data_IF_499276834656
#
_entry.id   IF_499276834656
#
_cell.length_a   1.000
_cell.length_b   1.000
_cell.length_c   1.000
_cell.angle_alpha   90.00
_cell.angle_beta   90.00
_cell.angle_gamma   90.00
#
_symmetry.space_group_name_H-M   'P 1'
#
loop_
_entity.id
_entity.type
_entity.pdbx_description
1 polymer ?
#
# COMPACT_ATOMS: atom_id res chain seq x y z
N UNK A 1 20.16 -24.90 9.68
CA UNK A 1 18.66 -25.58 9.49
C UNK A 1 18.32 -24.76 9.52
N UNK A 2 17.04 -24.63 7.89
CA UNK A 2 15.88 -23.10 7.34
C UNK A 2 15.13 -22.85 8.80
N UNK A 3 15.72 -21.58 8.96
CA UNK A 3 14.92 -20.20 9.79
C UNK A 3 13.96 -19.16 8.74
N UNK A 4 12.86 -18.96 9.15
CA UNK A 4 11.79 -18.54 8.46
C UNK A 4 11.01 -17.78 9.83
N UNK A 5 9.89 -16.18 9.72
CA UNK A 5 9.10 -16.65 10.45
C UNK A 5 7.96 -16.72 9.51
N UNK A 6 7.70 -16.76 8.43
CA UNK A 6 6.92 -17.19 7.58
C UNK A 6 6.95 -18.39 6.73
N UNK A 7 6.58 -19.56 6.43
CA UNK A 7 7.22 -20.49 6.04
C UNK A 7 6.64 -19.84 3.94
N UNK A 8 7.27 -21.09 3.39
CA UNK A 8 8.54 -21.99 3.93
C UNK A 8 9.86 -21.60 3.98
N UNK A 9 10.18 -19.91 3.70
CA UNK A 9 11.78 -19.40 3.63
C UNK A 9 11.49 -17.90 4.11
N UNK A 10 13.07 -18.04 4.65
CA UNK A 10 13.59 -16.33 4.38
C UNK A 10 14.85 -16.00 3.86
N UNK A 11 15.08 -15.03 3.51
CA UNK A 11 15.96 -14.24 2.67
C UNK A 11 17.74 -13.94 3.25
N UNK A 12 18.30 -14.76 3.09
CA UNK A 12 19.66 -14.77 3.71
C UNK A 12 20.42 -14.89 2.76
N UNK A 13 22.26 -13.71 3.41
CA UNK A 13 23.16 -13.97 2.16
C UNK A 13 24.36 -15.57 2.55
N UNK A 14 23.68 -15.99 3.64
CA UNK A 14 24.39 -16.86 3.94
C UNK A 14 23.80 -17.97 4.17
N UNK A 15 23.09 -18.81 3.06
CA UNK A 15 22.23 -19.74 3.33
C UNK A 15 22.74 -21.52 3.75
N UNK A 16 23.77 -21.61 3.61
CA UNK A 16 24.82 -22.54 3.83
C UNK A 16 25.53 -22.59 5.10
N UNK A 17 25.51 -22.49 5.63
CA UNK A 17 26.22 -21.92 7.11
C UNK A 17 27.00 -20.53 7.51
N UNK A 18 28.41 -20.52 7.85
CA UNK A 18 28.28 -19.00 8.05
C UNK A 18 29.00 -18.24 6.32
N UNK A 19 28.60 -17.24 6.93
CA UNK A 19 29.32 -15.87 5.50
C UNK A 19 30.58 -16.34 5.26
N UNK A 20 31.12 -15.96 4.14
CA UNK A 20 32.30 -15.82 3.58
C UNK A 20 33.11 -14.49 3.99
N UNK A 21 34.79 -14.81 4.35
CA UNK A 21 35.48 -13.21 3.78
C UNK A 21 35.22 -12.61 2.75
N UNK A 22 35.08 -11.33 3.02
CA UNK A 22 35.50 -10.18 2.14
C UNK A 22 34.13 -10.52 0.96
N UNK A 23 33.19 -10.63 1.42
CA UNK A 23 31.43 -10.79 1.08
C UNK A 23 31.24 -9.71 0.38
N UNK A 24 30.49 -9.49 -0.09
CA UNK A 24 30.01 -8.19 -0.83
C UNK A 24 28.72 -8.76 -1.76
N UNK A 25 27.63 -8.73 -1.08
CA UNK A 25 25.91 -8.72 -1.56
C UNK A 25 25.37 -7.91 -1.22
N UNK A 26 24.14 -8.18 -2.28
CA UNK A 26 22.93 -7.08 -2.43
C UNK A 26 21.60 -7.51 -3.43
N UNK A 27 20.54 -7.29 -2.59
CA UNK A 27 19.22 -7.83 -2.93
C UNK A 27 18.34 -6.39 -3.47
N UNK A 28 17.78 -6.51 -4.59
CA UNK A 28 16.84 -5.28 -4.94
C UNK A 28 16.18 -5.45 -5.21
N UNK A 29 14.75 -4.41 -4.44
CA UNK A 29 13.67 -4.92 -5.34
C UNK A 29 13.61 -4.83 -6.86
N UNK A 30 12.75 -5.47 -7.92
CA UNK A 30 13.30 -5.40 -9.27
C UNK A 30 11.62 -4.20 -9.55
N UNK A 31 10.47 -3.71 -8.22
CA UNK A 31 9.93 -2.99 -8.64
C UNK A 31 10.50 -1.61 -8.01
N UNK A 32 10.07 0.07 -8.55
CA UNK A 32 9.62 0.78 -7.42
C UNK A 32 8.76 1.08 -6.95
N UNK A 33 9.28 1.83 -5.18
CA UNK A 33 7.80 1.97 -4.70
C UNK A 33 7.27 3.40 -4.81
N UNK A 34 5.82 3.27 -5.40
CA UNK A 34 5.85 4.60 -5.53
C UNK A 34 5.01 5.19 -4.16
N UNK A 35 5.66 6.73 -4.02
CA UNK A 35 5.08 7.72 -2.32
C UNK A 35 4.56 8.71 -2.88
N UNK A 36 4.22 8.64 -4.31
CA UNK A 36 3.78 10.73 -4.38
C UNK A 36 2.40 10.71 -3.96
N UNK A 37 1.60 10.14 -3.97
CA UNK A 37 -0.06 10.58 -3.61
C UNK A 37 0.11 9.58 -1.82
N UNK A 38 0.81 9.80 -1.33
CA UNK A 38 0.71 9.48 0.44
C UNK A 38 1.41 10.24 1.26
N UNK A 39 0.48 10.11 2.01
CA UNK A 39 0.93 11.24 3.58
C UNK A 39 1.81 10.53 4.84
N UNK A 40 1.65 9.06 4.79
CA UNK A 40 2.80 8.70 5.52
C UNK A 40 3.46 7.25 5.17
N UNK A 41 4.39 6.80 5.35
CA UNK A 41 4.94 5.49 5.10
C UNK A 41 6.14 5.05 5.47
N UNK A 42 5.99 3.52 6.15
CA UNK A 42 7.26 3.53 6.96
C UNK A 42 7.44 1.78 6.04
N UNK A 43 8.36 0.93 6.56
CA UNK A 43 8.73 -0.10 6.24
C UNK A 43 9.14 -1.08 7.19
N UNK A 44 8.22 -2.11 7.02
CA UNK A 44 8.50 -3.33 8.37
C UNK A 44 9.21 -4.51 7.49
N UNK A 45 10.00 -5.54 8.48
CA UNK A 45 10.71 -6.42 7.95
C UNK A 45 11.47 -7.30 9.37
N UNK A 46 10.51 -8.55 9.21
CA UNK A 46 11.21 -8.96 10.42
C UNK A 46 12.63 -9.49 10.36
N UNK A 47 13.76 -9.42 11.35
CA UNK A 47 15.49 -9.77 10.52
C UNK A 47 15.78 -10.77 11.82
N UNK A 48 16.65 -11.12 11.95
CA UNK A 48 17.98 -11.82 12.74
C UNK A 48 19.47 -12.25 12.21
N UNK A 49 19.56 -11.73 13.15
CA UNK A 49 21.41 -11.36 12.17
C UNK A 49 22.59 -11.77 13.72
N UNK A 50 23.95 -12.59 12.79
CA UNK A 50 24.85 -12.67 13.72
C UNK A 50 25.92 -12.40 12.77
N UNK A 51 26.53 -11.43 13.23
CA UNK A 51 27.39 -10.44 12.21
C UNK A 51 29.01 -9.95 13.43
N UNK A 52 30.12 -10.22 12.58
CA UNK A 52 31.50 -9.52 13.45
C UNK A 52 30.96 -7.94 13.60
N UNK A 53 30.59 -8.04 15.07
CA UNK A 53 30.94 -6.61 15.78
C UNK A 53 31.66 -5.69 15.17
N UNK A 54 31.32 -4.00 14.89
CA UNK A 54 32.22 -3.12 14.29
C UNK A 54 32.90 -3.55 12.74
N UNK A 55 32.75 -4.29 12.33
CA UNK A 55 33.70 -4.53 11.35
C UNK A 55 33.02 -4.83 9.85
N UNK A 56 31.87 -5.96 10.54
CA UNK A 56 30.82 -6.52 9.33
C UNK A 56 29.33 -5.61 8.95
N UNK A 57 28.52 -6.03 8.16
CA UNK A 57 27.24 -4.96 8.45
C UNK A 57 26.16 -4.97 7.70
N UNK A 58 25.45 -5.36 7.50
CA UNK A 58 24.27 -5.34 6.47
C UNK A 58 23.75 -4.04 6.56
N UNK A 59 23.25 -3.58 6.03
CA UNK A 59 22.59 -2.41 5.53
C UNK A 59 21.03 -2.35 4.80
N UNK A 60 19.84 -1.67 5.21
CA UNK A 60 19.08 -1.94 4.76
C UNK A 60 19.04 -0.21 3.89
N UNK A 61 18.52 -0.10 1.87
CA UNK A 61 19.09 1.41 1.61
C UNK A 61 18.11 1.38 0.68
N UNK A 62 17.83 2.99 0.79
CA UNK A 62 16.87 3.37 -0.84
C UNK A 62 17.41 4.36 -1.11
N UNK A 63 17.20 4.61 -2.20
CA UNK A 63 17.32 5.17 -4.00
C UNK A 63 15.91 6.11 -4.05
N UNK A 64 16.52 7.47 -4.21
CA UNK A 64 15.47 8.76 -5.25
C UNK A 64 15.99 8.65 -6.41
N UNK A 65 16.75 8.08 -6.77
CA UNK A 65 17.68 8.46 -8.24
C UNK A 65 17.71 7.65 -9.12
N UNK A 66 16.86 6.97 -9.29
CA UNK A 66 16.87 5.43 -10.31
C UNK A 66 17.96 4.26 -9.48
N UNK A 67 18.49 4.13 -8.15
CA UNK A 67 19.64 3.36 -8.40
C UNK A 67 20.93 3.50 -8.61
N UNK A 68 21.52 5.33 -8.49
CA UNK A 68 22.75 5.75 -8.82
C UNK A 68 23.35 6.14 -7.56
N UNK A 69 22.37 6.48 -6.56
CA UNK A 69 23.05 6.64 -5.37
C UNK A 69 21.82 6.08 -4.16
N UNK A 70 22.40 5.64 -3.03
CA UNK A 70 21.98 4.95 -2.05
C UNK A 70 22.05 5.27 -0.43
N UNK A 71 21.03 5.49 0.25
CA UNK A 71 21.06 6.29 1.27
C UNK A 71 20.42 5.26 2.71
N UNK A 72 21.36 4.83 2.97
CA UNK A 72 21.40 3.41 4.43
C UNK A 72 19.98 4.25 5.27
N UNK A 73 19.08 3.60 6.04
CA UNK A 73 18.37 4.08 6.46
C UNK A 73 18.63 3.49 8.20
N UNK A 74 18.29 4.25 8.99
CA UNK A 74 18.19 4.00 10.19
C UNK A 74 16.58 3.27 10.62
N UNK A 75 16.97 2.95 11.49
CA UNK A 75 15.75 1.62 12.38
C UNK A 75 15.82 1.20 13.78
N UNK A 76 15.17 1.10 14.66
CA UNK A 76 14.80 -0.12 15.60
C UNK A 76 15.87 -0.64 16.62
N UNK A 77 16.35 -1.37 15.09
CA UNK A 77 17.72 -2.42 15.20
C UNK A 77 18.88 -2.10 14.70
N UNK A 78 18.75 -0.81 14.40
CA UNK A 78 20.42 -0.17 13.52
C UNK A 78 20.75 0.52 14.70
N UNK A 79 22.12 0.48 14.64
CA UNK A 79 23.31 1.21 15.55
C UNK A 79 24.29 1.86 14.39
N UNK A 80 24.88 2.87 14.52
CA UNK A 80 26.00 4.02 13.70
C UNK A 80 27.34 3.02 13.56
N UNK A 81 27.71 3.15 12.49
CA UNK A 81 28.43 2.48 12.00
C UNK A 81 30.06 2.89 12.85
N UNK A 82 31.17 2.13 12.94
CA UNK A 82 32.64 2.46 13.21
C UNK A 82 33.44 2.83 12.40
N UNK A 83 34.61 2.91 12.83
CA UNK A 83 35.74 3.75 11.85
C UNK A 83 36.31 2.37 10.62
N UNK A 84 35.93 1.00 10.70
CA UNK A 84 36.09 0.03 9.65
C UNK A 84 34.86 -0.31 9.01
N UNK A 85 33.60 0.50 9.11
CA UNK A 85 32.43 0.13 8.78
C UNK A 85 32.15 1.42 8.04
N UNK A 86 31.00 2.07 7.33
CA UNK A 86 30.30 3.13 7.05
C UNK A 86 30.31 4.64 7.93
N UNK A 87 31.14 4.69 8.51
CA UNK A 87 31.08 5.82 9.88
C UNK A 87 30.20 5.95 10.27
N UNK A 88 29.37 6.23 11.03
CA UNK A 88 28.22 7.05 11.47
C UNK A 88 26.89 6.61 10.94
N UNK A 89 27.01 5.98 9.26
CA UNK A 89 25.86 4.97 8.94
C UNK A 89 24.75 4.38 9.52
N UNK A 90 23.49 3.97 9.81
CA UNK A 90 22.90 3.57 10.62
C UNK A 90 23.26 1.93 9.63
N UNK A 91 23.46 1.19 10.54
CA UNK A 91 23.92 -0.82 10.07
C UNK A 91 23.52 -1.72 10.81
N UNK A 92 22.98 -2.80 10.70
CA UNK A 92 23.35 -4.06 11.62
C UNK A 92 24.49 -4.75 11.92
N UNK A 93 25.25 -4.95 12.74
CA UNK A 93 26.00 -5.48 13.17
C UNK A 93 26.08 -6.22 14.66
N UNK A 94 26.47 -6.84 15.06
CA UNK A 94 26.55 -7.94 16.32
C UNK A 94 25.38 -8.82 16.19
N UNK A 95 24.86 -9.29 17.33
CA UNK A 95 24.14 -10.54 17.57
C UNK A 95 22.95 -10.07 18.15
N UNK A 96 21.45 -10.90 17.10
CA UNK A 96 20.26 -11.03 18.12
C UNK A 96 19.65 -11.71 16.97
N UNK A 97 19.88 -13.03 18.20
CA UNK A 97 19.53 -14.12 18.00
C UNK A 97 18.25 -14.78 17.52
N UNK A 98 17.29 -13.45 18.31
CA UNK A 98 15.94 -14.00 18.09
C UNK A 98 15.19 -13.43 17.09
N UNK A 99 14.14 -13.72 15.87
CA UNK A 99 13.76 -12.77 14.88
C UNK A 99 12.97 -11.29 15.97
N UNK A 100 13.14 -10.37 15.20
CA UNK A 100 12.78 -9.11 15.44
C UNK A 100 11.99 -8.30 14.50
N UNK A 101 10.51 -7.66 14.83
CA UNK A 101 10.42 -6.57 14.02
C UNK A 101 10.87 -5.74 13.58
N UNK A 102 11.86 -5.42 12.51
CA UNK A 102 12.02 -4.14 12.09
C UNK A 102 11.36 -3.12 11.47
N UNK A 103 11.61 -1.88 11.99
CA UNK A 103 10.53 -0.99 11.76
C UNK A 103 11.11 0.71 11.19
N UNK A 104 11.36 1.06 10.21
CA UNK A 104 12.35 2.44 9.40
C UNK A 104 10.87 3.23 8.71
N UNK A 105 10.94 4.48 9.54
CA UNK A 105 10.15 5.45 9.29
C UNK A 105 10.84 5.91 7.38
N UNK A 106 9.82 6.26 6.35
CA UNK A 106 10.17 6.50 4.71
C UNK A 106 9.05 7.84 4.59
N UNK A 107 9.22 8.63 5.80
CA UNK A 107 8.28 9.90 5.66
C UNK A 107 9.53 11.06 5.26
N UNK A 108 10.43 11.11 4.57
CA UNK A 108 11.44 11.97 3.92
C UNK A 108 11.51 11.71 2.46
N UNK A 109 10.93 10.21 1.85
CA UNK A 109 10.63 9.96 0.95
C UNK A 109 9.25 10.13 0.23
N UNK A 110 8.18 10.76 1.19
CA UNK A 110 7.18 11.01 0.60
C UNK A 110 6.99 11.95 -0.69
N UNK A 111 5.57 11.80 -1.76
CA UNK A 111 6.21 12.73 -2.74
C UNK A 111 7.27 12.19 -3.68
N UNK A 112 7.68 11.09 -3.72
CA UNK A 112 8.84 10.70 -4.41
C UNK A 112 8.70 9.36 -5.07
N UNK A 113 9.46 8.58 -5.80
CA UNK A 113 9.50 7.07 -6.61
C UNK A 113 10.74 6.93 -6.11
N UNK A 114 10.35 5.90 -4.57
CA UNK A 114 12.43 5.27 -4.97
C UNK A 114 12.14 3.79 -4.78
N UNK A 115 13.65 3.71 -4.85
CA UNK A 115 14.01 2.14 -4.85
C UNK A 115 14.71 1.60 -3.45
N UNK A 116 14.45 0.21 -3.03
CA UNK A 116 14.89 -0.39 -1.90
C UNK A 116 15.86 -1.59 -2.28
N UNK A 117 16.83 -1.56 -1.53
CA UNK A 117 17.72 -3.01 -1.31
C UNK A 117 18.36 -2.95 0.24
N UNK A 118 18.94 -4.90 0.27
CA UNK A 118 19.64 -4.85 1.01
C UNK A 118 21.32 -5.27 0.46
N UNK A 119 21.97 -4.78 1.83
CA UNK A 119 23.71 -4.92 1.20
C UNK A 119 24.08 -5.64 2.34
N UNK A 120 24.84 -6.52 2.04
CA UNK A 120 26.09 -7.09 3.04
C UNK A 120 27.19 -7.39 2.86
N UNK A 121 28.41 -6.92 3.93
CA UNK A 121 29.94 -6.62 3.46
C UNK A 121 30.37 -7.45 4.80
N UNK A 122 31.26 -8.30 4.72
CA UNK A 122 32.33 -8.78 5.50
C UNK A 122 33.77 -8.71 5.20
N UNK A 123 34.41 -8.18 5.78
CA UNK A 123 36.22 -8.23 6.41
C UNK A 123 36.55 -9.44 5.99
N UNK A 124 38.01 -9.41 6.47
CA UNK A 124 38.91 -10.90 6.05
C UNK A 124 39.36 -12.10 7.15
N UNK A 125 38.22 -11.91 8.13
CA UNK A 125 38.08 -12.51 9.23
C UNK A 125 36.78 -12.04 10.34
N UNK A 126 36.43 -13.39 10.96
CA UNK A 126 35.36 -13.48 11.76
C UNK A 126 33.88 -13.42 11.42
N UNK A 127 33.69 -14.53 10.66
CA UNK A 127 32.61 -15.40 10.46
C UNK A 127 31.25 -15.28 11.32
N UNK A 128 30.12 -15.08 11.22
CA UNK A 128 29.04 -15.80 11.58
C UNK A 128 27.44 -15.83 11.04
N UNK A 129 26.60 -16.46 11.73
CA UNK A 129 25.55 -17.44 10.88
C UNK A 129 24.76 -15.75 9.51
N UNK A 130 25.22 -14.64 9.81
CA UNK A 130 24.80 -13.95 8.84
C UNK A 130 23.32 -13.19 9.33
N UNK A 131 23.60 -12.25 7.87
CA UNK A 131 21.97 -11.65 8.30
C UNK A 131 21.05 -11.93 7.34
N UNK A 132 19.49 -12.11 8.04
CA UNK A 132 18.22 -13.09 7.35
C UNK A 132 17.40 -11.77 7.44
N UNK A 133 16.53 -11.80 7.14
CA UNK A 133 15.29 -11.40 6.91
C UNK A 133 14.11 -12.00 6.35
N UNK A 134 13.45 -11.38 6.45
CA UNK A 134 11.57 -12.13 6.32
C UNK A 134 10.19 -11.19 5.84
N UNK A 135 9.34 -11.39 5.45
CA UNK A 135 7.56 -10.52 5.39
C UNK A 135 8.54 -9.14 4.86
N UNK A 136 9.23 -8.69 4.21
CA UNK A 136 9.14 -7.43 3.45
C UNK A 136 7.68 -6.95 3.59
N UNK A 137 7.48 -5.78 4.35
CA UNK A 137 6.47 -4.69 3.60
C UNK A 137 6.60 -3.51 3.63
N UNK A 138 6.24 -2.97 2.49
CA UNK A 138 5.95 -1.30 2.95
C UNK A 138 4.73 -1.01 3.03
N UNK A 139 4.51 -0.03 4.08
CA UNK A 139 3.29 0.34 4.59
C UNK A 139 2.70 1.83 3.73
N UNK A 140 1.79 2.05 3.42
CA UNK A 140 1.60 3.62 3.29
C UNK A 140 0.35 4.09 3.51
N UNK A 141 0.09 5.27 4.08
CA UNK A 141 -0.89 6.02 4.33
C UNK A 141 -1.51 6.68 3.02
N UNK A 142 -2.28 6.13 2.54
CA UNK A 142 -3.18 7.32 1.64
C UNK A 142 -4.09 8.39 2.23
N UNK A 143 -4.44 9.83 1.88
CA UNK A 143 -5.49 10.67 2.02
C UNK A 143 -7.06 10.04 2.10
N UNK A 144 -7.03 9.02 1.78
CA UNK A 144 -8.06 8.61 0.98
C UNK A 144 -9.37 8.58 2.33
N UNK A 145 -10.19 9.71 2.35
CA UNK A 145 -11.47 9.35 2.92
C UNK A 145 -12.25 8.38 2.26
N UNK A 146 -12.23 7.40 2.72
CA UNK A 146 -13.17 6.15 2.97
C UNK A 146 -14.15 5.97 1.80
N UNK A 147 -13.27 5.75 0.39
CA UNK A 147 -14.00 6.35 -0.88
C UNK A 147 -14.32 4.70 -1.40
N UNK A 148 -15.86 5.00 -1.24
CA UNK A 148 -16.80 4.26 -1.33
C UNK A 148 -16.43 3.88 -3.06
N UNK A 149 -16.12 2.99 -3.90
CA UNK A 149 -15.63 2.50 -5.22
C UNK A 149 -16.37 3.38 -5.95
N UNK A 150 -15.90 4.35 -6.99
CA UNK A 150 -16.60 5.50 -7.92
C UNK A 150 -17.80 5.17 -8.09
N UNK A 151 -18.79 5.49 -7.37
CA UNK A 151 -19.97 5.48 -8.05
C UNK A 151 -20.19 5.97 -9.67
N UNK A 152 -19.96 5.41 -10.60
CA UNK A 152 -20.44 5.96 -11.82
C UNK A 152 -21.84 6.38 -12.01
N UNK A 153 -21.71 7.70 -11.29
CA UNK A 153 -22.79 8.89 -11.09
C UNK A 153 -23.34 9.15 -12.65
N UNK A 154 -24.08 8.04 -12.67
CA UNK A 154 -25.22 8.64 -13.60
C UNK A 154 -25.62 9.82 -13.13
N UNK A 155 -25.46 11.17 -14.39
CA UNK A 155 -25.77 12.45 -13.48
C UNK A 155 -27.24 12.44 -14.18
N UNK A 156 -28.05 11.66 -12.99
CA UNK A 156 -28.99 12.05 -13.18
C UNK A 156 -29.99 13.33 -12.44
N UNK A 157 -31.13 13.87 -12.84
CA UNK A 157 -31.43 14.95 -11.47
C UNK A 157 -33.03 14.47 -11.60
N UNK A 158 -33.59 15.16 -9.87
CA UNK A 158 -34.87 14.72 -10.07
C UNK A 158 -35.63 16.63 -9.68
N UNK A 159 -36.46 16.70 -10.34
CA UNK A 159 -37.09 18.01 -9.84
C UNK A 159 -38.33 18.03 -10.25
N UNK A 160 -39.67 19.42 -9.30
CA UNK A 160 -39.20 19.42 -7.61
C UNK A 160 -38.83 17.79 -7.17
N UNK A 161 -38.10 17.92 -5.61
CA UNK A 161 -38.48 16.74 -4.33
C UNK A 161 -38.52 17.87 -3.35
N UNK A 162 -39.20 17.45 -3.08
CA UNK A 162 -40.90 16.97 -3.45
C UNK A 162 -41.82 17.30 -4.30
N UNK A 163 -42.27 16.47 -4.88
CA UNK A 163 -42.71 16.47 -6.53
C UNK A 163 -44.38 16.62 -5.06
N UNK A 164 -45.03 17.33 -6.49
CA UNK A 164 -47.12 17.51 -6.36
C UNK A 164 -47.51 16.79 -7.25
N UNK A 165 -47.29 16.99 -8.66
CA UNK A 165 -48.17 16.28 -10.03
C UNK A 165 -46.59 15.94 -10.94
N UNK A 166 -46.15 16.82 -11.13
CA UNK A 166 -44.86 16.38 -12.10
C UNK A 166 -43.37 16.45 -11.48
N UNK A 167 -42.70 15.19 -12.10
CA UNK A 167 -41.63 15.02 -10.97
C UNK A 167 -40.79 14.69 -12.66
N UNK A 168 -39.67 15.75 -12.80
CA UNK A 168 -38.69 15.65 -14.22
C UNK A 168 -37.77 15.18 -13.94
N UNK A 169 -37.04 14.28 -14.91
CA UNK A 169 -35.85 13.67 -14.90
C UNK A 169 -34.96 13.80 -15.73
N UNK A 170 -33.75 14.56 -14.91
CA UNK A 170 -32.71 15.08 -16.03
C UNK A 170 -31.84 13.88 -16.22
N UNK A 171 -31.35 13.84 -17.21
CA UNK A 171 -30.23 12.39 -17.25
C UNK A 171 -29.31 12.21 -18.79
N UNK A 172 -28.33 11.83 -18.88
CA UNK A 172 -27.85 11.27 -19.89
C UNK A 172 -27.53 9.96 -20.50
N UNK A 173 -28.63 8.98 -19.87
CA UNK A 173 -28.83 7.49 -20.35
C UNK A 173 -29.66 7.88 -21.59
N UNK A 174 -29.63 6.98 -22.54
CA UNK A 174 -30.66 6.62 -23.74
C UNK A 174 -31.33 5.66 -24.09
N UNK A 175 -31.67 4.50 -23.03
CA UNK A 175 -32.61 3.81 -23.13
C UNK A 175 -32.45 3.16 -21.46
N UNK A 176 -34.00 3.43 -20.87
CA UNK A 176 -33.78 3.15 -19.72
C UNK A 176 -35.01 2.92 -19.24
N UNK A 177 -35.36 2.43 -18.35
CA UNK A 177 -36.59 2.29 -17.68
C UNK A 177 -36.64 2.86 -16.33
N UNK A 178 -37.82 4.07 -16.45
CA UNK A 178 -37.84 4.78 -14.65
C UNK A 178 -39.25 3.58 -13.88
N UNK A 179 -38.98 3.03 -13.32
CA UNK A 179 -39.51 2.60 -11.71
C UNK A 179 -40.23 3.55 -10.93
N UNK A 180 -41.45 3.58 -10.46
CA UNK A 180 -41.80 3.74 -8.78
C UNK A 180 -42.17 2.69 -8.18
N UNK A 181 -41.77 2.92 -6.94
CA UNK A 181 -42.25 1.58 -5.94
C UNK A 181 -42.41 2.80 -5.00
N UNK A 182 -43.38 2.19 -4.08
CA UNK A 182 -43.76 2.46 -2.43
C UNK A 182 -42.74 1.69 -1.63
N UNK A 183 -42.59 2.65 -0.93
CA UNK A 183 -41.77 1.77 0.65
C UNK A 183 -41.54 0.65 0.94
N UNK A 184 -42.58 -0.26 0.67
CA UNK A 184 -42.83 -1.87 0.64
C UNK A 184 -42.00 -2.38 -0.10
N UNK A 185 -41.85 -2.07 -1.08
CA UNK A 185 -41.41 -2.54 -2.64
C UNK A 185 -42.14 -2.67 -3.81
N UNK A 186 -43.30 -2.49 -3.87
CA UNK A 186 -44.82 -2.88 -4.30
C UNK A 186 -44.93 -1.61 -5.85
N UNK A 187 -44.36 -2.09 -7.17
CA UNK A 187 -44.24 -1.13 -7.83
C UNK A 187 -45.94 -0.75 -8.15
N UNK A 188 -45.52 0.17 -8.37
CA UNK A 188 -46.89 1.45 -8.73
C UNK A 188 -47.05 1.92 -10.31
N UNK A 189 -45.76 2.40 -10.73
CA UNK A 189 -45.59 2.52 -12.29
C UNK A 189 -44.29 2.15 -12.86
N UNK A 190 -44.54 2.28 -14.33
CA UNK A 190 -43.38 2.26 -15.08
C UNK A 190 -43.42 2.78 -16.10
N UNK A 191 -42.38 3.55 -16.90
CA UNK A 191 -42.33 4.31 -17.61
C UNK A 191 -41.08 4.24 -18.41
N UNK A 192 -40.73 3.98 -19.94
CA UNK A 192 -39.90 3.64 -21.12
C UNK A 192 -39.15 5.07 -21.44
N UNK A 193 -38.09 5.37 -21.59
CA UNK A 193 -37.60 6.81 -21.84
C UNK A 193 -35.74 6.44 -22.30
N UNK A 194 -35.56 7.50 -23.37
CA UNK A 194 -34.34 7.38 -24.10
C UNK A 194 -33.65 8.80 -23.60
N UNK A 195 -34.05 10.16 -23.64
CA UNK A 195 -34.00 10.94 -22.55
C UNK A 195 -34.24 11.74 -21.16
N UNK A 196 -33.94 12.83 -21.07
CA UNK A 196 -34.50 13.56 -20.12
C UNK A 196 -36.54 13.41 -19.96
N UNK A 197 -37.01 13.20 -19.33
CA UNK A 197 -38.34 12.24 -19.07
C UNK A 197 -39.33 13.27 -17.96
N UNK A 198 -40.73 13.07 -17.96
CA UNK A 198 -41.90 13.18 -16.66
C UNK A 198 -42.37 12.46 -16.47
N UNK A 199 -42.64 11.99 -15.34
CA UNK A 199 -43.61 11.24 -14.11
C UNK A 199 -44.61 11.96 -13.92
N UNK A 200 -46.13 11.41 -13.92
CA UNK A 200 -46.83 11.94 -13.52
C UNK A 200 -47.26 11.17 -11.79
N UNK A 201 -47.00 12.09 -11.19
CA UNK A 201 -46.96 11.58 -9.67
C UNK A 201 -48.65 12.10 -8.86
N UNK A 202 -49.31 12.78 -9.54
CA UNK A 202 -50.96 13.32 -9.25
C UNK A 202 -52.02 12.56 -8.76
N UNK A 203 -51.73 11.34 -9.26
CA UNK A 203 -53.11 10.02 -8.57
C UNK A 203 -52.41 9.36 -6.89
N UNK A 204 -50.84 10.18 -6.96
CA UNK A 204 -50.44 9.21 -5.60
C UNK A 204 -50.27 10.02 -4.72
N UNK A 205 -50.86 9.14 -3.70
CA UNK A 205 -50.86 9.60 -2.30
C UNK A 205 -50.06 10.23 -1.89
N UNK A 206 -49.73 11.29 -0.81
CA UNK A 206 -48.79 12.14 -0.57
C UNK A 206 -48.29 10.72 0.57
N UNK A 207 -46.76 10.93 0.21
CA UNK A 207 -45.58 9.53 0.76
C UNK A 207 -44.24 9.98 0.34
N UNK A 208 -43.07 8.56 0.31
CA UNK A 208 -42.06 8.85 0.28
C UNK A 208 -42.53 7.38 -0.89
N UNK A 209 -41.71 7.61 -1.53
CA UNK A 209 -41.85 6.68 -3.01
C UNK A 209 -40.44 6.33 -3.78
N UNK A 210 -39.46 5.17 -4.02
CA UNK A 210 -38.33 4.90 -4.37
C UNK A 210 -38.72 4.92 -5.77
N UNK A 211 -37.88 6.23 -6.49
CA UNK A 211 -37.58 5.84 -8.45
C UNK A 211 -36.35 5.37 -8.34
N UNK A 212 -36.51 4.41 -9.40
CA UNK A 212 -35.50 3.02 -9.63
C UNK A 212 -35.34 3.68 -11.35
N UNK A 213 -33.90 3.92 -11.96
CA UNK A 213 -33.77 3.99 -12.93
C UNK A 213 -32.81 3.04 -13.50
N UNK A 214 -33.11 1.90 -14.62
CA UNK A 214 -32.69 0.96 -15.49
C UNK A 214 -32.23 1.06 -16.63
N UNK A 215 -30.90 1.43 -16.84
CA UNK A 215 -30.45 1.23 -18.23
C UNK A 215 -30.90 -0.61 -18.92
N UNK A 216 -30.98 -0.23 -19.69
CA UNK A 216 -30.58 -1.83 -20.37
C UNK A 216 -29.49 -1.99 -21.43
#
# INVERSE_FOLDING_TARGET
>A
TQSFVSAPSSITESPNGDYNDNANKSIELNNTIDLTDVIGANVTFWTKFDIENNYDYAQFQISVNGGNSWISQCGLYTNPGSEDQPEGQPLYDGTQNNWVQEQIDLSDYIGQTIRARFIFRSDNNVEGDGFYFDDLTFNTLNEDTLSIEDIQQYRFGIYPNPVKDILHITTNLTDYIAAIYAMDGTLIKTSKASANHSLDYSDLAPGIYILKLSQK
#
